data_IF_845188464636
#
_entry.id   IF_845188464636
#
_cell.length_a   1.000
_cell.length_b   1.000
_cell.length_c   1.000
_cell.angle_alpha   90.00
_cell.angle_beta   90.00
_cell.angle_gamma   90.00
#
_symmetry.space_group_name_H-M   'P 1'
#
loop_
_entity.id
_entity.type
_entity.pdbx_description
1 polymer ?
#
# COMPACT_ATOMS: atom_id res chain seq x y z
N UNK A 1 -19.59 20.78 -0.78
CA UNK A 1 -19.14 20.12 -2.52
C UNK A 1 -18.21 18.55 -2.31
N UNK A 2 -18.88 18.41 -3.95
CA UNK A 2 -18.02 17.02 -4.44
C UNK A 2 -16.92 16.59 -4.16
N UNK A 3 -15.64 17.65 -4.18
CA UNK A 3 -14.35 17.65 -3.87
C UNK A 3 -14.04 17.72 -2.63
N UNK A 4 -14.45 18.02 -1.83
CA UNK A 4 -14.09 17.78 -0.30
C UNK A 4 -14.50 16.87 0.03
N UNK A 5 -15.84 15.75 -0.62
CA UNK A 5 -16.01 14.12 -0.09
C UNK A 5 -15.02 13.80 -0.62
N UNK A 6 -14.26 14.03 -1.93
CA UNK A 6 -13.07 13.14 -2.65
C UNK A 6 -12.21 13.11 -1.60
N UNK A 7 -11.99 14.32 -1.48
CA UNK A 7 -10.47 14.80 -0.11
C UNK A 7 -10.68 13.95 1.00
N UNK A 8 -11.75 13.99 1.74
CA UNK A 8 -12.16 13.03 2.83
C UNK A 8 -12.15 11.99 3.00
N UNK A 9 -12.89 11.19 1.55
CA UNK A 9 -12.58 9.78 1.27
C UNK A 9 -11.05 9.29 0.88
N UNK A 10 -10.00 10.14 0.50
CA UNK A 10 -8.95 9.97 0.19
C UNK A 10 -8.29 9.21 1.33
N UNK A 11 -8.08 10.20 2.57
CA UNK A 11 -7.74 10.88 3.92
C UNK A 11 -8.18 9.09 4.75
N UNK A 12 -9.27 9.03 4.67
CA UNK A 12 -9.92 7.50 5.08
C UNK A 12 -9.39 6.22 4.62
N UNK A 13 -9.02 6.37 3.19
CA UNK A 13 -8.32 5.17 2.62
C UNK A 13 -7.00 5.47 3.38
N UNK A 14 -6.29 6.47 2.82
CA UNK A 14 -4.63 6.53 3.82
C UNK A 14 -4.81 5.81 5.60
N UNK A 15 -5.46 6.04 6.64
CA UNK A 15 -6.01 5.90 7.59
C UNK A 15 -6.52 4.07 7.59
N UNK A 16 -7.32 3.43 6.52
CA UNK A 16 -7.40 2.14 6.45
C UNK A 16 -6.05 1.55 5.99
N UNK A 17 -5.56 1.90 5.11
CA UNK A 17 -3.89 1.54 5.14
C UNK A 17 -3.00 1.23 6.16
N UNK A 18 -3.11 2.50 6.95
CA UNK A 18 -2.36 2.71 8.48
C UNK A 18 -2.84 1.19 9.13
N UNK A 19 -4.21 1.38 9.02
CA UNK A 19 -5.23 0.12 9.86
C UNK A 19 -4.15 -1.60 9.46
N UNK A 20 -4.53 -1.79 7.89
CA UNK A 20 -4.18 -2.61 7.58
C UNK A 20 -2.47 -3.16 7.52
N UNK A 21 -1.61 -2.44 7.80
CA UNK A 21 -0.30 -2.25 8.34
C UNK A 21 -0.45 -2.66 9.53
N UNK A 22 -1.08 -2.13 10.55
CA UNK A 22 -1.20 -2.85 12.08
C UNK A 22 -1.43 -4.10 12.08
N UNK A 23 -2.67 -4.53 11.30
CA UNK A 23 -2.39 -6.17 11.05
C UNK A 23 -1.29 -6.96 10.49
N UNK A 24 -0.96 -6.29 9.89
CA UNK A 24 0.54 -7.07 9.59
C UNK A 24 1.58 -7.25 10.35
N UNK A 25 1.50 -6.63 11.39
CA UNK A 25 2.03 -6.26 12.71
C UNK A 25 2.10 -7.49 13.23
N UNK A 26 0.47 -7.57 13.66
CA UNK A 26 0.15 -8.91 14.19
C UNK A 26 0.06 -9.99 13.76
N UNK A 27 0.15 -10.40 12.39
CA UNK A 27 0.45 -11.63 11.74
C UNK A 27 1.81 -11.65 11.36
N UNK A 28 2.48 -11.18 11.40
CA UNK A 28 4.20 -10.80 10.68
C UNK A 28 4.77 -10.46 11.87
N UNK A 29 5.31 -11.34 13.26
CA UNK A 29 5.42 -10.26 14.23
C UNK A 29 7.06 -10.02 13.62
N UNK A 30 8.06 -10.92 13.21
CA UNK A 30 9.23 -10.67 13.03
C UNK A 30 9.68 -9.79 12.01
N UNK A 31 8.71 -9.00 11.26
CA UNK A 31 8.85 -8.23 10.37
C UNK A 31 8.16 -6.67 10.85
N UNK A 32 7.93 -7.13 11.63
CA UNK A 32 6.59 -6.01 12.74
C UNK A 32 7.58 -4.16 12.51
N UNK A 33 8.59 -4.00 12.35
CA UNK A 33 9.19 -2.94 12.25
C UNK A 33 9.26 -2.12 11.02
N UNK A 34 8.89 -2.79 10.16
CA UNK A 34 8.50 -2.18 8.44
C UNK A 34 7.42 -2.22 8.39
N UNK A 35 6.51 -2.80 9.05
CA UNK A 35 4.76 -2.58 8.84
C UNK A 35 4.34 -1.74 9.49
N UNK A 36 5.39 -1.17 11.05
CA UNK A 36 5.10 -0.08 11.59
C UNK A 36 5.22 1.07 10.90
N UNK A 37 6.59 1.16 10.23
CA UNK A 37 7.17 1.86 9.61
C UNK A 37 6.21 2.75 8.21
N UNK A 38 5.31 1.96 7.52
CA UNK A 38 4.59 1.98 6.88
C UNK A 38 3.38 2.31 7.47
N UNK A 39 2.60 1.94 8.73
CA UNK A 39 2.00 2.68 9.25
C UNK A 39 1.71 3.89 9.48
N UNK A 40 2.79 4.35 10.12
CA UNK A 40 3.21 5.69 10.49
C UNK A 40 3.33 6.31 9.17
N UNK A 41 3.80 6.12 7.74
CA UNK A 41 4.04 6.93 6.63
C UNK A 41 2.54 7.29 5.78
N UNK A 42 1.62 6.39 6.72
CA UNK A 42 0.21 6.57 6.05
C UNK A 42 -0.68 7.45 6.87
N UNK A 43 -0.37 7.61 8.45
CA UNK A 43 -0.60 8.51 8.80
C UNK A 43 -0.33 9.59 8.36
N UNK A 44 0.83 9.91 8.36
CA UNK A 44 2.04 11.18 7.20
C UNK A 44 0.85 11.92 6.52
N UNK A 45 0.64 10.63 5.26
CA UNK A 45 0.05 10.92 4.13
C UNK A 45 -1.67 11.49 4.09
N UNK A 46 -2.21 10.85 5.65
CA UNK A 46 -3.48 11.47 5.98
C UNK A 46 -3.66 12.80 6.87
N UNK A 47 -2.53 12.93 7.19
CA UNK A 47 -2.42 14.18 7.51
C UNK A 47 -2.35 15.47 6.50
N UNK A 48 -1.46 15.34 5.66
CA UNK A 48 -1.32 16.20 4.29
C UNK A 48 -2.70 16.28 3.66
N UNK A 49 -3.81 15.31 3.78
CA UNK A 49 -4.68 15.25 3.18
C UNK A 49 -5.89 16.03 4.05
N UNK A 50 -5.51 15.94 5.26
CA UNK A 50 -6.16 17.30 6.35
C UNK A 50 -5.94 18.25 5.76
N UNK A 51 -4.86 18.92 5.47
CA UNK A 51 -4.41 20.18 5.14
C UNK A 51 -5.06 20.58 3.45
N UNK A 52 -5.12 19.89 3.03
CA UNK A 52 -5.83 19.95 1.36
C UNK A 52 -7.34 19.59 2.13
N UNK A 53 -8.36 19.47 2.83
CA UNK A 53 -9.11 19.90 3.59
C UNK A 53 -9.70 20.61 3.43
N UNK A 54 -8.71 21.35 4.50
CA UNK A 54 -8.59 22.84 5.23
C UNK A 54 -9.06 23.88 4.57
N UNK A 55 -7.92 23.53 3.15
CA UNK A 55 -7.28 24.79 1.76
C UNK A 55 -9.02 24.59 1.07
N UNK A 56 -9.41 23.78 0.66
CA UNK A 56 -10.35 23.30 0.07
C UNK A 56 -11.82 24.06 0.68
N UNK A 57 -11.93 23.70 1.69
CA UNK A 57 -12.98 24.04 2.43
C UNK A 57 -12.73 26.04 2.69
N UNK A 58 -11.47 26.24 2.76
CA UNK A 58 -10.98 28.18 2.79
C UNK A 58 -11.49 28.60 1.51
N UNK A 59 -10.70 27.70 0.50
CA UNK A 59 -10.28 28.50 -0.94
C UNK A 59 -10.70 27.45 -2.29
N UNK A 60 -12.47 27.05 -2.22
CA UNK A 60 -12.75 25.99 -3.00
C UNK A 60 -12.43 26.59 -4.73
N UNK A 61 -12.16 27.61 -4.87
CA UNK A 61 -11.93 28.24 -6.39
C UNK A 61 -10.48 27.80 -6.63
N UNK A 62 -9.88 27.43 -5.66
CA UNK A 62 -8.14 26.76 -6.49
C UNK A 62 -8.29 25.25 -6.96
N UNK A 63 -9.13 24.60 -6.83
CA UNK A 63 -9.65 23.48 -6.91
C UNK A 63 -10.93 22.63 -7.60
N UNK A 64 -10.46 21.71 -8.17
CA UNK A 64 -11.32 20.93 -9.20
C UNK A 64 -11.43 19.61 -9.11
N UNK A 65 -12.38 18.94 -9.27
CA UNK A 65 -12.27 17.42 -9.29
C UNK A 65 -11.10 17.03 -10.74
N UNK A 66 -10.49 16.07 -10.80
CA UNK A 66 -9.86 15.11 -11.69
C UNK A 66 -10.29 13.88 -12.19
N UNK A 67 -9.85 13.35 -12.83
CA UNK A 67 -10.18 12.05 -13.78
C UNK A 67 -11.16 10.93 -12.38
N UNK A 68 -10.58 10.81 -11.73
CA UNK A 68 -11.05 10.06 -10.24
C UNK A 68 -12.26 10.62 -9.72
N UNK A 69 -13.44 9.38 -9.63
CA UNK A 69 -14.68 10.13 -9.06
C UNK A 69 -14.86 9.64 -7.71
N UNK A 70 -15.58 10.46 -7.11
CA UNK A 70 -15.59 10.07 -5.65
C UNK A 70 -16.63 8.36 -5.80
N UNK A 71 -17.41 7.69 -6.77
CA UNK A 71 -17.84 6.62 -6.74
C UNK A 71 -17.00 5.54 -7.18
N UNK A 72 -15.64 5.97 -7.72
CA UNK A 72 -14.63 4.95 -8.14
C UNK A 72 -13.60 4.86 -6.27
N UNK A 73 -13.65 5.94 -5.78
CA UNK A 73 -12.87 5.97 -4.46
C UNK A 73 -13.71 5.00 -3.67
N UNK A 74 -14.44 5.13 -3.76
CA UNK A 74 -15.97 4.47 -2.22
C UNK A 74 -15.94 3.23 -2.70
N UNK A 75 -16.04 2.78 -3.76
CA UNK A 75 -15.89 1.57 -4.31
C UNK A 75 -14.38 0.71 -3.77
N UNK A 76 -13.29 1.43 -3.80
CA UNK A 76 -12.06 0.84 -3.48
C UNK A 76 -12.31 0.63 -1.65
N UNK A 77 -12.63 2.06 -1.16
CA UNK A 77 -12.84 2.16 0.14
C UNK A 77 -13.41 1.01 0.94
N UNK A 78 -14.72 0.52 0.23
CA UNK A 78 -15.06 -0.88 0.71
C UNK A 78 -14.85 -1.64 0.14
N UNK A 79 -13.57 -2.04 -0.87
CA UNK A 79 -12.65 -3.28 -1.00
C UNK A 79 -11.73 -3.35 0.34
N UNK A 80 -11.07 -2.22 0.67
CA UNK A 80 -10.28 -2.23 1.37
C UNK A 80 -10.97 -2.79 2.89
N UNK A 81 -12.23 -1.91 3.38
CA UNK A 81 -12.80 -2.19 4.67
C UNK A 81 -13.12 -4.07 4.86
N UNK A 82 -13.70 -4.21 3.45
CA UNK A 82 -13.85 -6.13 3.63
C UNK A 82 -12.75 -6.72 3.66
N UNK A 83 -11.53 -6.61 3.23
CA UNK A 83 -10.52 -7.21 3.22
C UNK A 83 -9.99 -7.13 5.00
N UNK A 84 -10.15 -6.03 5.29
CA UNK A 84 -9.67 -5.31 6.59
C UNK A 84 -10.16 -6.18 7.36
N UNK A 85 -11.75 -6.43 7.75
CA UNK A 85 -12.46 -7.19 8.31
C UNK A 85 -12.18 -8.54 8.40
N UNK A 86 -11.82 -9.38 7.37
CA UNK A 86 -11.75 -10.75 6.94
C UNK A 86 -9.93 -10.82 7.63
N UNK A 87 -9.09 -10.04 7.65
CA UNK A 87 -7.95 -10.15 7.88
C UNK A 87 -7.97 -10.14 9.50
N UNK A 88 -8.74 -9.36 10.11
CA UNK A 88 -8.81 -9.05 11.92
C UNK A 88 -9.82 -10.49 12.25
N UNK A 89 -10.76 -10.68 11.76
CA UNK A 89 -11.27 -11.64 11.80
C UNK A 89 -10.30 -13.37 11.70
N UNK A 90 -9.16 -13.36 10.95
CA UNK A 90 -8.17 -14.51 10.87
C UNK A 90 -9.25 -15.33 10.09
N UNK A 91 -10.43 -15.04 8.71
CA UNK A 91 -10.92 -15.34 7.51
C UNK A 91 -10.10 -15.88 6.45
N UNK A 92 -9.03 -15.01 6.83
CA UNK A 92 -7.91 -15.13 5.28
C UNK A 92 -6.61 -15.81 5.49
N UNK A 93 -5.86 -16.51 4.73
CA UNK A 93 -4.29 -16.84 4.48
C UNK A 93 -3.54 -15.58 4.80
N UNK A 94 -2.79 -15.94 5.82
CA UNK A 94 -1.93 -14.29 5.55
C UNK A 94 -1.08 -13.74 4.43
N UNK A 95 -0.80 -14.86 3.65
CA UNK A 95 -0.27 -14.65 2.57
C UNK A 95 -1.14 -13.26 0.70
N UNK A 96 -2.50 -14.13 1.62
CA UNK A 96 -3.66 -13.01 1.05
C UNK A 96 -3.39 -11.81 1.46
N UNK A 97 -3.26 -11.39 3.00
CA UNK A 97 -3.09 -9.74 3.69
C UNK A 97 -1.89 -9.37 3.04
N UNK A 98 -0.96 -9.65 2.65
CA UNK A 98 0.20 -9.19 1.75
C UNK A 98 -0.25 -8.88 0.16
N UNK A 99 -0.48 -9.84 -0.27
CA UNK A 99 -1.03 -9.92 -1.88
C UNK A 99 -2.26 -8.36 -1.54
N UNK A 100 -3.43 -8.46 -0.92
CA UNK A 100 -4.40 -8.13 -1.03
C UNK A 100 -3.84 -6.15 -1.35
N UNK A 101 -2.68 -6.03 0.27
CA UNK A 101 -2.14 -4.81 -0.07
C UNK A 101 -1.65 -4.48 -1.39
N UNK A 102 -0.64 -5.12 -1.48
CA UNK A 102 0.07 -4.87 -2.58
C UNK A 102 -0.73 -4.30 -3.76
N UNK A 103 -1.73 -4.89 -4.17
CA UNK A 103 -2.93 -5.02 -5.04
C UNK A 103 -3.60 -3.41 -4.72
N UNK A 104 -4.00 -3.00 -3.55
CA UNK A 104 -4.65 -1.91 -3.33
C UNK A 104 -2.98 -0.38 -3.72
N UNK A 105 -2.27 -0.88 -3.01
CA UNK A 105 -0.93 0.33 -3.24
C UNK A 105 -0.89 0.25 -4.89
N UNK A 106 -0.58 -0.54 -5.64
CA UNK A 106 -0.70 -0.53 -7.13
C UNK A 106 -1.96 0.23 -7.69
N UNK A 107 -3.15 -0.58 -6.93
CA UNK A 107 -4.30 0.93 -7.84
C UNK A 107 -4.13 1.77 -6.94
N UNK A 108 -3.82 2.51 -6.24
CA UNK A 108 -3.73 3.75 -5.85
C UNK A 108 -2.82 4.45 -6.38
N UNK A 109 -1.46 3.88 -6.54
CA UNK A 109 -0.40 4.39 -8.04
C UNK A 109 -1.07 4.99 -9.29
N UNK A 110 -1.74 4.07 -9.79
CA UNK A 110 -2.82 4.25 -11.36
C UNK A 110 -3.84 5.41 -10.73
N UNK A 111 -4.68 5.10 -9.83
CA UNK A 111 -5.57 5.75 -9.66
C UNK A 111 -5.18 7.81 -8.11
N UNK A 112 -4.41 7.88 -8.52
CA UNK A 112 -3.61 8.58 -7.01
C UNK A 112 -3.93 9.60 -6.96
N UNK A 113 -3.76 10.21 -5.93
CA UNK A 113 -4.61 11.68 -5.28
C UNK A 113 -4.49 12.45 -6.03
N UNK A 114 -3.13 13.10 -7.04
CA UNK A 114 -3.22 14.16 -7.96
C UNK A 114 -4.24 13.44 -9.32
N UNK A 115 -4.56 12.51 -9.45
CA UNK A 115 -5.63 12.31 -10.76
C UNK A 115 -7.03 12.22 -9.97
N UNK A 116 -7.39 12.52 -8.78
CA UNK A 116 -8.41 12.70 -8.12
C UNK A 116 -8.63 14.27 -7.79
N UNK A 117 -7.85 14.81 -7.40
CA UNK A 117 -7.89 16.03 -6.62
C UNK A 117 -6.71 17.45 -7.85
N UNK A 118 -7.04 18.48 -8.55
CA UNK A 118 -6.41 19.14 -9.27
C UNK A 118 -6.68 20.52 -8.68
N UNK A 119 -5.04 21.08 -8.33
CA UNK A 119 -5.11 22.12 -7.45
C UNK A 119 -4.57 22.74 -8.93
N UNK A 120 -4.16 24.22 -9.24
CA UNK A 120 -3.37 25.27 -9.80
C UNK A 120 -2.25 25.94 -8.97
N UNK A 121 -2.18 25.47 -7.63
CA UNK A 121 -1.03 26.05 -6.60
C UNK A 121 -0.45 25.40 -6.31
N UNK A 122 0.65 25.40 -5.95
CA UNK A 122 2.31 24.82 -6.78
C UNK A 122 2.51 23.92 -5.20
N UNK A 123 2.19 24.97 -4.10
CA UNK A 123 2.47 23.86 -2.94
C UNK A 123 1.73 22.78 -2.82
N UNK A 124 0.35 22.58 -3.12
CA UNK A 124 -0.67 21.49 -3.22
C UNK A 124 -0.49 21.09 -4.35
N UNK A 125 0.06 21.11 -5.17
CA UNK A 125 0.25 20.06 -6.17
C UNK A 125 1.68 19.45 -5.97
N UNK A 126 2.48 19.58 -4.88
CA UNK A 126 3.97 18.91 -4.75
C UNK A 126 3.45 17.92 -3.34
N UNK A 127 2.24 18.28 -2.26
CA UNK A 127 1.71 17.98 -1.37
C UNK A 127 1.42 16.33 -1.53
N UNK A 128 0.26 16.38 -2.91
CA UNK A 128 -0.03 15.56 -3.49
C UNK A 128 0.89 14.26 -4.32
N UNK A 129 1.72 15.08 -4.77
CA UNK A 129 2.84 14.28 -5.24
C UNK A 129 3.43 13.14 -4.28
N UNK A 130 3.93 13.70 -3.37
CA UNK A 130 4.66 13.11 -2.03
C UNK A 130 3.76 11.96 -1.92
N UNK A 131 2.73 12.05 -1.60
CA UNK A 131 1.45 11.01 -1.20
C UNK A 131 1.49 10.13 -2.14
N UNK A 132 1.40 10.71 -3.70
CA UNK A 132 1.49 9.18 -5.04
C UNK A 132 2.50 8.82 -5.15
N UNK A 133 3.81 9.60 -4.44
CA UNK A 133 4.99 8.83 -4.33
C UNK A 133 5.31 7.63 -3.01
N UNK A 134 4.34 7.57 -2.22
CA UNK A 134 4.17 6.65 -1.12
C UNK A 134 3.58 5.40 -1.87
N UNK A 135 2.94 5.54 -2.14
CA UNK A 135 2.04 4.46 -3.01
C UNK A 135 2.90 3.34 -3.57
N UNK A 136 3.99 4.50 -4.61
CA UNK A 136 5.06 3.92 -5.40
C UNK A 136 6.31 3.12 -4.77
N UNK A 137 6.68 3.58 -3.45
CA UNK A 137 7.52 3.20 -2.70
C UNK A 137 7.01 1.85 -1.73
N UNK A 138 5.89 2.48 -1.41
CA UNK A 138 5.14 1.35 -0.32
C UNK A 138 5.06 -0.21 -1.46
N UNK A 139 4.17 -0.01 -2.47
CA UNK A 139 4.49 -1.22 -3.15
C UNK A 139 6.01 -2.04 -3.43
N UNK A 140 6.74 -1.37 -3.57
CA UNK A 140 7.89 -1.94 -3.85
C UNK A 140 8.61 -2.84 -2.40
N UNK A 141 8.33 -2.11 -1.04
CA UNK A 141 8.15 -2.31 0.10
C UNK A 141 7.94 -3.39 0.52
N UNK A 142 6.14 -4.07 -0.44
CA UNK A 142 5.48 -4.69 0.19
C UNK A 142 6.26 -5.86 -0.33
N UNK A 143 6.61 -6.01 -1.58
CA UNK A 143 6.76 -6.85 -2.70
C UNK A 143 8.11 -7.51 -2.10
N UNK A 144 8.93 -6.56 -1.65
CA UNK A 144 10.34 -7.05 -0.70
C UNK A 144 9.69 -8.12 0.75
N UNK A 145 8.77 -7.14 0.89
CA UNK A 145 8.20 -8.21 2.08
C UNK A 145 7.71 -9.69 1.67
N UNK A 146 6.81 -9.30 1.21
CA UNK A 146 6.39 -10.57 0.93
C UNK A 146 7.72 -11.75 0.24
N UNK A 147 8.69 -11.60 -0.25
CA UNK A 147 9.70 -12.37 -1.02
C UNK A 147 10.24 -12.97 0.39
N UNK A 148 10.57 -11.86 1.31
CA UNK A 148 11.45 -12.12 2.48
C UNK A 148 10.50 -13.24 3.35
N UNK A 149 8.93 -12.85 3.68
CA UNK A 149 7.97 -13.51 4.36
C UNK A 149 7.75 -14.89 4.03
N UNK A 150 7.44 -15.21 2.61
CA UNK A 150 6.73 -16.30 2.14
C UNK A 150 7.87 -17.46 1.35
N UNK A 151 9.30 -16.64 1.61
CA UNK A 151 10.61 -17.38 0.47
C UNK A 151 9.74 -18.99 0.05
N UNK A 152 9.59 -18.22 -1.24
CA UNK A 152 9.24 -19.50 -2.00
C UNK A 152 10.36 -20.18 -1.94
N UNK A 153 10.79 -21.85 -1.23
CA UNK A 153 11.70 -22.52 -1.34
C UNK A 153 11.66 -21.94 -2.92
N UNK A 154 12.78 -21.95 -4.17
CA UNK A 154 12.48 -22.63 -5.22
C UNK A 154 13.26 -23.95 -5.31
N UNK A 155 12.18 -24.96 -5.62
CA UNK A 155 12.33 -25.88 -6.02
C UNK A 155 13.47 -26.38 -6.43
N UNK A 156 13.92 -25.68 -7.18
CA UNK A 156 15.41 -25.76 -8.30
C UNK A 156 16.80 -25.41 -7.08
N UNK A 157 16.52 -24.87 -5.90
CA UNK A 157 17.66 -24.13 -4.94
C UNK A 157 18.01 -25.76 -4.41
N UNK A 158 17.41 -26.88 -4.29
CA UNK A 158 17.54 -28.38 -3.73
C UNK A 158 17.81 -29.28 -5.40
N UNK A 159 17.72 -28.85 -6.43
CA UNK A 159 18.31 -29.63 -7.26
C UNK A 159 19.91 -29.72 -7.25
N UNK A 160 20.43 -28.39 -6.95
CA UNK A 160 21.75 -27.99 -7.30
C UNK A 160 22.76 -28.65 -5.89
N UNK A 161 22.13 -28.80 -4.99
CA UNK A 161 22.78 -29.79 -3.61
C UNK A 161 22.55 -31.38 -4.33
N UNK A 162 22.24 -31.73 -5.03
CA UNK A 162 21.58 -32.83 -5.29
C UNK A 162 23.00 -33.00 -6.36
N UNK A 163 22.97 -32.38 -7.35
CA UNK A 163 24.18 -32.74 -8.63
C UNK A 163 25.68 -32.10 -7.96
N UNK A 164 25.63 -31.58 -6.98
CA UNK A 164 27.27 -31.53 -6.07
C UNK A 164 27.80 -32.80 -5.57
N UNK A 165 26.96 -34.21 -5.26
CA UNK A 165 27.67 -35.21 -4.59
C UNK A 165 27.99 -35.80 -5.20
N UNK A 166 27.35 -36.03 -6.83
CA UNK A 166 28.22 -37.14 -7.86
C UNK A 166 29.29 -37.27 -8.57
N UNK A 167 30.60 -36.55 -7.81
CA UNK A 167 31.70 -36.08 -8.59
C UNK A 167 32.71 -36.36 -7.62
N UNK A 168 32.81 -37.00 -6.88
CA UNK A 168 34.01 -37.53 -5.83
C UNK A 168 33.65 -38.79 -5.42
N UNK A 169 34.20 -39.86 -6.60
CA UNK A 169 34.70 -41.22 -6.15
C UNK A 169 34.81 -41.87 -7.24
N UNK A 170 36.54 -42.21 -7.36
CA UNK A 170 37.12 -42.99 -8.35
C UNK A 170 37.74 -41.76 -8.83
N UNK A 171 39.16 -41.75 -8.16
CA UNK A 171 40.80 -41.80 -9.05
C UNK A 171 41.60 -41.99 -7.68
N UNK A 172 41.99 -43.06 -7.58
CA UNK A 172 43.51 -43.52 -7.25
C UNK A 172 43.84 -45.03 -7.18
N UNK A 173 44.51 -45.26 -7.81
CA UNK A 173 45.71 -46.31 -7.83
C UNK A 173 45.12 -48.28 -6.92
#
# INVERSE_FOLDING_TARGET
>A
MEIASIAVVLKQNELLFADMYRECVRLFPDYAREFEALALEEEGHAAIIDSVIEEISEHPENWRQGKVTLQTLRFIQNQIKATLKEIRQGQCDPHYAITALRSYEQSMCERSVEKALESDVAEFKHLLSLVAEGFATHLRCLQELEHKIFKTSDVFDSLDELNGKAHKTEEHK
#
